data_IF_407806720740
#
_entry.id   IF_407806720740
#
_cell.length_a   1.000
_cell.length_b   1.000
_cell.length_c   1.000
_cell.angle_alpha   90.00
_cell.angle_beta   90.00
_cell.angle_gamma   90.00
#
_symmetry.space_group_name_H-M   'P 1'
#
loop_
_entity.id
_entity.type
_entity.pdbx_description
1 polymer ?
#
# COMPACT_ATOMS: atom_id res chain seq x y z
N UNK A 1 15.21 -81.36 41.47
CA UNK A 1 14.60 -79.21 41.54
C UNK A 1 14.22 -78.82 40.37
N UNK A 2 13.29 -78.80 40.73
CA UNK A 2 12.56 -77.61 39.49
C UNK A 2 12.35 -76.33 39.55
N UNK A 3 13.32 -75.26 38.76
CA UNK A 3 12.80 -73.90 38.78
C UNK A 3 13.21 -73.91 36.86
N UNK A 4 11.85 -73.46 36.24
CA UNK A 4 10.67 -72.44 36.60
C UNK A 4 10.51 -71.02 36.14
N UNK A 5 10.96 -71.10 34.67
CA UNK A 5 10.66 -69.70 34.14
C UNK A 5 9.43 -69.64 32.44
N UNK A 6 8.41 -69.66 33.24
CA UNK A 6 7.44 -68.83 32.09
C UNK A 6 7.43 -67.64 31.32
N UNK A 7 7.61 -67.87 30.25
CA UNK A 7 7.67 -66.39 29.49
C UNK A 7 6.57 -65.71 29.37
N UNK A 8 6.71 -63.94 29.59
CA UNK A 8 5.68 -62.87 29.67
C UNK A 8 5.34 -62.56 28.13
N UNK A 9 4.50 -63.20 27.88
CA UNK A 9 3.67 -62.91 26.48
C UNK A 9 2.86 -61.67 26.16
N UNK A 10 2.54 -60.95 27.91
CA UNK A 10 2.19 -59.64 27.69
C UNK A 10 2.51 -58.21 27.44
N UNK A 11 3.60 -58.42 26.65
CA UNK A 11 4.45 -56.91 26.71
C UNK A 11 3.66 -56.23 24.84
N UNK A 12 3.67 -57.21 24.18
CA UNK A 12 3.16 -56.80 22.71
C UNK A 12 1.98 -56.01 22.34
N UNK A 13 0.72 -56.34 23.21
CA UNK A 13 -0.54 -56.17 22.67
C UNK A 13 -0.76 -54.79 23.31
N UNK A 14 -0.58 -53.96 24.43
CA UNK A 14 -0.86 -52.51 24.38
C UNK A 14 -0.08 -51.52 23.08
N UNK A 15 1.13 -52.01 22.65
CA UNK A 15 1.72 -51.33 21.77
C UNK A 15 1.22 -51.18 20.47
N UNK A 16 0.22 -52.31 19.69
CA UNK A 16 -0.99 -51.94 18.93
C UNK A 16 -1.63 -51.42 18.66
N UNK A 17 -2.36 -51.13 19.90
CA UNK A 17 -3.59 -50.31 20.56
C UNK A 17 -3.20 -48.71 20.45
N UNK A 18 -2.06 -48.66 21.45
CA UNK A 18 -1.72 -47.61 21.19
C UNK A 18 -0.78 -46.58 19.79
N UNK A 19 -0.47 -47.44 18.77
CA UNK A 19 0.26 -47.15 17.52
C UNK A 19 -1.18 -46.83 16.71
N UNK A 20 -2.41 -48.01 16.63
CA UNK A 20 -3.64 -47.81 16.26
C UNK A 20 -4.55 -46.46 16.89
N UNK A 21 -3.86 -45.80 17.83
CA UNK A 21 -4.75 -44.98 18.38
C UNK A 21 -4.26 -43.61 17.97
N UNK A 22 -2.72 -43.59 18.44
CA UNK A 22 -1.77 -42.53 17.88
C UNK A 22 -2.19 -41.97 15.96
N UNK A 23 -2.11 -43.47 15.04
CA UNK A 23 -2.98 -43.13 13.72
C UNK A 23 -4.24 -42.31 13.55
N UNK A 24 -5.41 -42.85 14.51
CA UNK A 24 -6.08 -42.04 14.40
C UNK A 24 -6.46 -40.45 14.72
N UNK A 25 -5.43 -40.35 15.99
CA UNK A 25 -4.98 -38.48 16.23
C UNK A 25 -4.86 -37.95 15.07
N UNK A 26 -3.91 -38.38 14.21
CA UNK A 26 -2.54 -38.13 13.60
C UNK A 26 -3.88 -37.90 12.39
N UNK A 27 -4.56 -39.22 11.72
CA UNK A 27 -5.10 -38.86 10.51
C UNK A 27 -6.63 -37.39 11.32
N UNK A 28 -7.09 -38.15 12.28
CA UNK A 28 -7.99 -36.74 13.01
C UNK A 28 -7.12 -35.06 12.48
N UNK A 29 -6.28 -34.82 13.32
CA UNK A 29 -5.30 -33.78 12.95
C UNK A 29 -4.85 -33.57 11.68
N UNK A 30 -4.87 -34.58 10.73
CA UNK A 30 -4.66 -33.91 9.40
C UNK A 30 -5.92 -33.85 8.56
N UNK A 31 -7.24 -34.21 8.73
CA UNK A 31 -8.51 -33.72 8.72
C UNK A 31 -8.92 -32.67 9.01
N UNK A 32 -8.42 -32.14 10.32
CA UNK A 32 -8.92 -30.82 10.59
C UNK A 32 -8.10 -30.00 10.13
N UNK A 33 -6.74 -30.09 9.45
CA UNK A 33 -5.96 -29.13 8.99
C UNK A 33 -6.28 -29.16 7.76
N UNK A 34 -6.78 -30.24 6.88
CA UNK A 34 -7.94 -30.39 6.01
C UNK A 34 -8.62 -28.98 5.59
N UNK A 35 -9.96 -28.98 6.65
CA UNK A 35 -11.01 -28.10 6.63
C UNK A 35 -10.21 -26.29 6.87
N UNK A 36 -9.38 -26.89 7.16
CA UNK A 36 -8.33 -25.35 7.43
C UNK A 36 -8.41 -24.70 6.10
N UNK A 37 -7.60 -25.42 5.84
CA UNK A 37 -7.34 -25.18 3.61
C UNK A 37 -8.74 -24.62 2.92
N UNK A 38 -9.88 -25.43 3.57
CA UNK A 38 -11.05 -25.22 2.90
C UNK A 38 -11.84 -23.78 3.18
N UNK A 39 -11.12 -23.01 4.27
CA UNK A 39 -11.72 -22.01 4.43
C UNK A 39 -11.87 -20.59 3.01
N UNK A 40 -12.36 -20.52 2.85
CA UNK A 40 -13.45 -19.75 1.44
C UNK A 40 -11.49 -19.08 0.23
N UNK A 41 -11.69 -19.40 -0.90
CA UNK A 41 -11.27 -18.97 -1.82
C UNK A 41 -12.32 -18.20 -2.32
N UNK A 42 -12.84 -16.97 -2.20
CA UNK A 42 -13.62 -16.08 -2.64
C UNK A 42 -13.19 -15.80 -4.38
N UNK A 43 -14.08 -15.75 -5.14
CA UNK A 43 -14.05 -15.16 -6.39
C UNK A 43 -14.98 -14.12 -6.87
N UNK A 44 -14.41 -13.08 -6.91
CA UNK A 44 -15.15 -11.93 -7.88
C UNK A 44 -15.23 -12.48 -9.49
N UNK A 45 -16.42 -12.77 -9.95
CA UNK A 45 -16.82 -12.96 -11.10
C UNK A 45 -18.09 -11.84 -11.67
N UNK A 46 -18.19 -11.98 -13.17
CA UNK A 46 -18.56 -10.99 -13.50
C UNK A 46 -19.00 -10.70 -15.04
N UNK A 47 -19.29 -9.78 -15.79
CA UNK A 47 -19.33 -9.34 -17.25
C UNK A 47 -19.29 -7.63 -17.11
N UNK A 48 -18.53 -7.28 -17.98
CA UNK A 48 -18.06 -6.19 -18.30
C UNK A 48 -18.96 -5.43 -19.69
N UNK A 49 -20.03 -4.59 -19.86
CA UNK A 49 -20.56 -3.97 -21.21
C UNK A 49 -20.59 -3.28 -21.49
N UNK A 50 -20.87 -2.12 -22.86
CA UNK A 50 -21.13 -1.40 -23.14
C UNK A 50 -22.37 -0.77 -22.59
N UNK A 51 -22.32 0.89 -21.68
CA UNK A 51 -23.14 1.38 -21.55
C UNK A 51 -24.52 1.64 -22.71
N UNK A 52 -23.68 1.89 -24.33
CA UNK A 52 -24.12 2.66 -25.24
C UNK A 52 -25.26 1.46 -25.76
N UNK A 53 -24.73 0.06 -25.99
CA UNK A 53 -25.85 -0.86 -26.71
C UNK A 53 -25.57 -2.19 -25.87
N UNK A 54 -25.06 -1.99 -24.60
CA UNK A 54 -25.28 -3.34 -23.71
C UNK A 54 -24.64 -4.40 -24.10
N UNK A 55 -23.72 -4.45 -25.08
CA UNK A 55 -22.82 -5.48 -25.64
C UNK A 55 -21.98 -5.67 -24.27
N UNK A 56 -21.13 -7.01 -24.54
CA UNK A 56 -20.16 -7.22 -23.44
C UNK A 56 -18.89 -6.89 -24.61
N UNK A 57 -17.74 -6.58 -23.47
CA UNK A 57 -16.90 -5.92 -23.78
C UNK A 57 -15.62 -7.19 -23.27
N UNK A 58 -15.31 -7.45 -24.83
CA UNK A 58 -14.37 -8.77 -24.32
C UNK A 58 -13.14 -8.05 -24.37
N UNK A 59 -11.93 -8.82 -23.33
CA UNK A 59 -10.50 -8.20 -23.54
C UNK A 59 -10.21 -6.82 -23.05
N UNK A 60 -11.52 -6.59 -21.73
CA UNK A 60 -11.23 -6.00 -21.04
C UNK A 60 -10.72 -5.64 -19.42
N UNK A 61 -9.57 -5.12 -19.50
CA UNK A 61 -9.01 -5.15 -18.03
C UNK A 61 -9.76 -5.06 -16.79
N UNK A 62 -9.98 -5.96 -15.87
CA UNK A 62 -10.28 -5.93 -14.47
C UNK A 62 -9.32 -6.20 -13.26
N UNK A 63 -9.36 -5.70 -12.54
CA UNK A 63 -8.56 -5.35 -11.35
C UNK A 63 -8.73 -5.14 -10.36
N UNK A 64 -8.21 -5.64 -9.24
CA UNK A 64 -8.71 -5.13 -7.78
C UNK A 64 -7.40 -3.73 -7.41
N UNK A 65 -7.66 -2.81 -7.09
CA UNK A 65 -6.59 -1.54 -6.95
C UNK A 65 -5.97 -2.44 -6.28
N UNK A 66 -3.95 -1.38 -6.55
CA UNK A 66 -3.10 -1.66 -5.30
C UNK A 66 -2.50 -2.97 -5.51
N UNK A 67 -3.05 -3.91 -6.05
CA UNK A 67 -2.92 -5.17 -5.92
C UNK A 67 -2.11 -5.95 -7.40
N UNK A 68 -2.10 -7.49 -7.12
CA UNK A 68 -1.85 -8.37 -8.38
C UNK A 68 -2.82 -9.17 -8.60
N UNK A 69 -4.31 -8.74 -7.71
CA UNK A 69 -5.43 -9.67 -8.39
C UNK A 69 -6.18 -8.91 -9.75
N UNK A 70 -6.17 -9.65 -10.68
CA UNK A 70 -7.00 -9.06 -11.62
C UNK A 70 -6.97 -10.13 -13.33
N UNK A 71 -7.78 -9.97 -13.57
CA UNK A 71 -8.30 -10.59 -14.88
C UNK A 71 -8.50 -9.99 -16.29
N UNK A 72 -8.61 -10.33 -18.01
CA UNK A 72 -8.97 -10.26 -18.54
C UNK A 72 -10.23 -10.61 -19.22
N UNK A 73 -11.51 -9.93 -19.51
CA UNK A 73 -12.61 -10.76 -19.41
C UNK A 73 -12.50 -11.17 -21.10
N UNK A 74 -13.48 -12.42 -21.07
CA UNK A 74 -13.45 -13.40 -22.58
C UNK A 74 -14.08 -12.94 -23.42
N UNK A 75 -13.86 -12.82 -24.52
CA UNK A 75 -14.82 -12.42 -25.78
C UNK A 75 -16.71 -12.04 -25.36
N UNK A 76 -16.99 -12.89 -24.64
CA UNK A 76 -18.43 -12.45 -24.53
C UNK A 76 -18.85 -11.42 -23.32
N UNK A 77 -17.54 -10.87 -22.58
CA UNK A 77 -17.16 -9.94 -21.93
C UNK A 77 -17.29 -10.41 -20.24
N UNK A 78 -17.10 -12.06 -20.49
CA UNK A 78 -16.84 -12.18 -18.54
C UNK A 78 -15.67 -12.60 -17.95
N UNK A 79 -15.55 -12.24 -16.78
CA UNK A 79 -13.68 -12.16 -16.00
C UNK A 79 -14.58 -13.22 -15.03
N UNK A 80 -13.01 -13.82 -13.95
CA UNK A 80 -13.14 -14.03 -12.87
C UNK A 80 -11.40 -13.42 -11.90
N UNK A 81 -11.60 -13.09 -10.90
CA UNK A 81 -10.33 -13.45 -9.92
C UNK A 81 -11.06 -13.80 -8.75
N UNK A 82 -9.66 -15.03 -8.88
CA UNK A 82 -9.83 -15.77 -7.83
C UNK A 82 -8.87 -15.74 -6.05
N UNK A 83 -9.38 -16.49 -5.60
CA UNK A 83 -8.16 -16.04 -4.10
C UNK A 83 -8.29 -14.77 -3.54
N UNK A 84 -9.48 -14.25 -3.54
CA UNK A 84 -9.55 -12.65 -3.12
C UNK A 84 -10.32 -12.62 -1.31
N UNK A 85 -9.02 -12.16 -1.23
CA UNK A 85 -9.34 -12.42 0.64
C UNK A 85 -10.53 -11.52 1.17
N UNK A 86 -11.49 -11.61 1.88
CA UNK A 86 -12.24 -11.06 2.76
C UNK A 86 -11.84 -9.78 2.80
N UNK A 87 -12.77 -8.53 2.88
CA UNK A 87 -12.31 -7.21 2.57
C UNK A 87 -13.28 -6.27 2.06
N UNK A 88 -13.19 -4.75 1.57
CA UNK A 88 -13.54 -4.00 0.46
C UNK A 88 -11.97 -3.66 -0.30
N UNK A 89 -13.10 -3.64 -1.27
CA UNK A 89 -11.64 -3.27 -2.41
C UNK A 89 -12.34 -2.73 -3.57
N UNK A 90 -11.68 -1.46 -4.24
CA UNK A 90 -12.19 -0.82 -5.27
C UNK A 90 -11.85 -1.79 -6.87
N UNK A 91 -12.81 -2.46 -7.57
CA UNK A 91 -12.50 -3.09 -8.65
C UNK A 91 -12.84 -1.95 -9.57
N UNK A 92 -11.75 -1.97 -10.72
CA UNK A 92 -11.21 -1.39 -11.22
C UNK A 92 -11.14 -1.99 -13.30
N UNK A 93 -12.14 -1.34 -13.57
CA UNK A 93 -12.40 -1.93 -15.18
C UNK A 93 -12.03 -0.80 -16.21
N UNK A 94 -10.82 -1.33 -16.70
CA UNK A 94 -10.67 -0.49 -18.25
C UNK A 94 -10.56 -0.81 -19.50
N UNK A 95 -11.00 -0.26 -20.50
CA UNK A 95 -11.10 -1.08 -21.89
C UNK A 95 -10.84 0.37 -22.89
N UNK A 96 -10.28 0.14 -24.05
CA UNK A 96 -9.60 0.93 -25.06
C UNK A 96 -10.87 1.63 -25.87
N UNK A 97 -10.94 3.39 -25.70
CA UNK A 97 -11.94 4.29 -25.80
C UNK A 97 -12.89 4.02 -24.67
N UNK A 98 -12.76 3.80 -23.44
CA UNK A 98 -13.99 3.68 -22.78
C UNK A 98 -13.47 3.99 -21.19
N UNK A 99 -14.18 5.45 -20.56
CA UNK A 99 -14.01 5.43 -19.31
C UNK A 99 -13.90 4.36 -17.69
N UNK A 100 -12.70 4.75 -17.68
CA UNK A 100 -12.12 4.12 -16.46
C UNK A 100 -13.33 3.44 -15.32
N UNK A 101 -13.65 2.70 -15.15
CA UNK A 101 -14.45 2.46 -13.79
C UNK A 101 -13.87 1.97 -12.41
N UNK A 102 -14.22 2.70 -11.38
CA UNK A 102 -14.13 1.81 -10.14
C UNK A 102 -15.06 1.57 -9.12
N UNK A 103 -15.48 0.49 -9.15
CA UNK A 103 -16.62 -0.10 -8.18
C UNK A 103 -16.10 -0.45 -7.01
N UNK A 104 -16.95 -0.17 -5.64
CA UNK A 104 -16.78 -0.80 -4.09
C UNK A 104 -17.06 -1.86 -4.31
N UNK A 105 -16.37 -2.81 -3.79
CA UNK A 105 -16.62 -4.40 -3.64
C UNK A 105 -16.38 -4.84 -2.52
N UNK A 106 -17.65 -5.34 -1.66
CA UNK A 106 -17.09 -5.68 -0.48
C UNK A 106 -17.49 -7.64 -0.62
N UNK A 107 -16.26 -8.01 -0.11
CA UNK A 107 -16.02 -9.58 -0.32
C UNK A 107 -15.80 -9.77 1.65
N UNK A 108 -16.71 -10.89 1.81
CA UNK A 108 -17.14 -11.53 3.31
C UNK A 108 -16.61 -12.73 2.97
N UNK A 109 -17.85 -14.02 2.76
CA UNK A 109 -17.30 -15.26 2.49
C UNK A 109 -17.78 -15.88 1.09
N UNK A 110 -18.86 -14.82 0.53
CA UNK A 110 -19.56 -15.61 -0.62
C UNK A 110 -18.91 -14.79 -1.69
N UNK A 111 -18.83 -15.93 -2.70
CA UNK A 111 -18.43 -15.15 -4.37
C UNK A 111 -19.08 -14.45 -4.83
N UNK A 112 -18.79 -13.24 -5.20
CA UNK A 112 -19.28 -12.11 -5.60
C UNK A 112 -19.75 -12.17 -7.33
N UNK A 113 -20.92 -11.78 -7.73
CA UNK A 113 -21.28 -11.87 -8.81
C UNK A 113 -21.25 -9.89 -9.32
N UNK A 114 -20.98 -9.12 -10.06
CA UNK A 114 -20.72 -7.80 -10.28
C UNK A 114 -21.31 -7.83 -11.82
N UNK A 115 -22.00 -6.78 -12.58
CA UNK A 115 -22.10 -6.40 -13.96
C UNK A 115 -21.41 -4.74 -13.90
N UNK A 116 -20.43 -5.00 -14.82
CA UNK A 116 -19.67 -3.59 -14.94
C UNK A 116 -20.09 -3.19 -16.11
N UNK A 117 -20.90 -1.95 -15.88
CA UNK A 117 -21.16 -0.93 -17.29
C UNK A 117 -20.31 -0.04 -17.77
N UNK A 118 -19.68 0.11 -18.76
CA UNK A 118 -18.40 1.27 -19.43
C UNK A 118 -19.45 2.26 -20.58
N UNK A 119 -18.83 3.38 -20.07
CA UNK A 119 -19.68 4.62 -21.05
C UNK A 119 -18.16 4.70 -21.75
N UNK A 120 -18.54 4.93 -23.19
CA UNK A 120 -17.42 5.35 -24.23
C UNK A 120 -16.89 6.81 -23.96
N UNK A 121 -15.70 6.77 -23.83
CA UNK A 121 -14.79 8.40 -23.94
C UNK A 121 -15.39 8.80 -24.57
N UNK A 122 -16.16 10.38 -24.25
CA UNK A 122 -16.23 11.35 -25.77
C UNK A 122 -14.72 11.78 -25.77
N UNK A 123 -14.24 11.54 -27.21
CA UNK A 123 -13.34 11.99 -27.86
C UNK A 123 -13.21 13.53 -28.22
N UNK A 124 -12.40 14.11 -26.76
CA UNK A 124 -12.51 16.08 -27.43
C UNK A 124 -11.04 15.58 -27.78
N UNK A 125 -11.20 15.98 -29.00
CA UNK A 125 -10.19 16.61 -30.12
C UNK A 125 -9.36 17.30 -29.32
N UNK A 126 -8.53 17.16 -28.25
CA UNK A 126 -8.23 18.89 -27.78
C UNK A 126 -6.89 19.11 -29.13
N UNK A 127 -7.62 20.14 -29.78
CA UNK A 127 -6.94 20.78 -30.58
C UNK A 127 -5.72 21.27 -30.31
N UNK A 128 -4.73 20.70 -31.23
CA UNK A 128 -3.15 20.69 -30.94
C UNK A 128 -2.46 21.93 -31.28
N UNK A 129 -3.04 22.83 -30.30
CA UNK A 129 -1.92 24.02 -30.49
C UNK A 129 -0.89 23.66 -29.77
N UNK A 130 -0.27 23.01 -30.72
CA UNK A 130 1.22 22.60 -30.26
C UNK A 130 2.42 23.43 -30.30
N UNK A 131 2.18 24.43 -28.92
CA UNK A 131 3.26 24.89 -28.61
C UNK A 131 3.64 24.36 -26.93
N UNK A 132 4.31 23.33 -27.48
CA UNK A 132 4.64 22.37 -26.39
C UNK A 132 5.75 23.09 -25.68
N UNK A 133 5.16 23.12 -24.02
CA UNK A 133 5.84 23.96 -23.38
C UNK A 133 7.16 23.55 -23.44
N UNK A 134 7.65 24.45 -23.32
CA UNK A 134 9.41 24.77 -23.20
C UNK A 134 10.19 24.15 -22.10
N UNK A 135 9.25 23.90 -21.15
CA UNK A 135 9.60 24.03 -19.89
C UNK A 135 9.32 21.88 -19.73
N UNK A 136 8.45 21.85 -20.99
CA UNK A 136 7.72 19.75 -20.61
C UNK A 136 9.09 19.31 -20.25
N UNK A 137 9.96 18.79 -20.64
CA UNK A 137 11.34 18.04 -20.11
C UNK A 137 11.64 18.38 -18.55
N UNK A 138 11.74 19.39 -18.08
CA UNK A 138 12.45 19.75 -17.00
C UNK A 138 10.74 19.40 -16.27
N UNK A 139 9.67 19.54 -16.30
CA UNK A 139 8.49 18.95 -15.71
C UNK A 139 8.42 17.58 -15.61
N UNK A 140 8.59 16.46 -16.84
CA UNK A 140 9.01 14.82 -16.61
C UNK A 140 9.44 14.96 -15.81
N UNK A 141 11.16 15.63 -15.84
CA UNK A 141 12.04 14.92 -14.68
C UNK A 141 11.56 15.14 -13.66
N UNK A 142 10.94 16.62 -12.97
CA UNK A 142 10.77 16.78 -11.70
C UNK A 142 9.44 15.82 -11.18
N UNK A 143 8.77 15.57 -12.37
CA UNK A 143 7.61 14.48 -11.86
C UNK A 143 8.25 13.02 -11.77
N UNK A 144 9.85 12.70 -12.54
CA UNK A 144 10.08 11.26 -12.11
C UNK A 144 10.85 11.07 -10.67
N UNK A 145 11.09 12.40 -10.62
CA UNK A 145 12.06 12.27 -9.29
C UNK A 145 11.37 12.50 -8.35
N UNK A 146 9.60 12.69 -8.29
CA UNK A 146 9.24 12.74 -7.26
C UNK A 146 7.85 11.74 -6.83
N UNK A 147 7.62 11.50 -8.37
CA UNK A 147 6.45 10.55 -8.32
C UNK A 147 7.14 8.89 -8.23
N UNK A 148 8.66 8.84 -8.50
CA UNK A 148 9.16 7.19 -8.69
C UNK A 148 9.56 7.75 -7.10
N UNK A 149 10.41 8.19 -6.82
CA UNK A 149 11.61 8.76 -5.63
C UNK A 149 12.88 8.26 -5.64
N UNK A 150 14.04 9.01 -4.88
CA UNK A 150 15.26 9.33 -4.80
C UNK A 150 16.39 8.08 -3.90
N UNK A 151 15.13 6.96 -3.94
CA UNK A 151 16.15 5.89 -2.54
C UNK A 151 16.87 5.27 -3.62
N UNK A 152 17.63 4.02 -3.12
CA UNK A 152 18.29 3.53 -3.85
C UNK A 152 17.59 2.08 -4.52
N UNK A 153 16.33 1.83 -4.53
CA UNK A 153 15.44 1.28 -5.66
C UNK A 153 15.02 1.61 -6.53
N UNK A 154 14.86 3.20 -6.66
CA UNK A 154 14.77 4.17 -7.46
C UNK A 154 15.81 4.58 -8.79
N UNK A 155 16.83 3.90 -8.42
CA UNK A 155 17.54 3.84 -9.50
C UNK A 155 17.60 2.58 -10.68
N UNK A 156 16.76 2.00 -10.05
CA UNK A 156 16.38 0.06 -10.79
C UNK A 156 14.84 0.74 -11.33
N UNK A 157 14.46 2.09 -11.03
CA UNK A 157 12.85 2.32 -11.80
C UNK A 157 12.96 3.12 -13.07
N UNK A 158 12.06 2.39 -13.84
CA UNK A 158 12.40 3.31 -15.11
C UNK A 158 10.45 3.39 -15.60
N UNK A 159 10.00 4.84 -15.89
CA UNK A 159 8.60 5.35 -16.21
C UNK A 159 9.29 5.01 -17.67
N UNK A 160 8.10 4.04 -18.52
CA UNK A 160 8.66 3.51 -19.86
C UNK A 160 7.67 4.05 -21.18
N UNK A 161 6.74 5.11 -20.71
CA UNK A 161 5.82 5.92 -20.92
C UNK A 161 5.52 7.13 -20.87
N UNK A 162 6.55 7.95 -20.50
CA UNK A 162 5.94 9.36 -20.06
C UNK A 162 5.46 10.71 -21.39
N UNK A 163 5.46 10.06 -22.29
CA UNK A 163 4.71 10.69 -23.37
C UNK A 163 3.44 11.06 -23.07
N UNK A 164 2.81 10.24 -22.67
CA UNK A 164 1.50 10.27 -22.02
C UNK A 164 0.70 11.26 -21.11
N UNK A 165 1.86 11.57 -20.27
CA UNK A 165 1.07 12.42 -19.45
C UNK A 165 0.84 13.61 -19.83
N UNK A 166 0.04 14.11 -18.90
CA UNK A 166 -0.88 15.33 -19.51
C UNK A 166 -0.02 16.57 -18.40
N UNK A 167 0.89 17.26 -17.90
CA UNK A 167 2.01 17.82 -17.63
C UNK A 167 2.02 19.61 -17.31
N UNK A 168 1.51 20.41 -16.45
CA UNK A 168 1.81 21.18 -16.62
C UNK A 168 2.09 22.27 -15.38
N UNK A 169 2.37 23.52 -15.69
CA UNK A 169 2.47 24.28 -13.88
C UNK A 169 1.26 25.24 -14.03
N UNK A 170 1.09 24.82 -12.90
CA UNK A 170 -0.38 26.07 -11.85
C UNK A 170 0.46 27.05 -11.55
N UNK A 171 0.60 28.33 -12.26
CA UNK A 171 1.30 29.67 -11.44
C UNK A 171 0.36 30.31 -10.53
N UNK A 172 -0.94 30.41 -10.12
CA UNK A 172 -1.75 30.03 -8.81
C UNK A 172 -1.90 29.63 -7.92
N UNK A 173 -1.07 28.17 -8.06
CA UNK A 173 -0.73 27.44 -6.53
C UNK A 173 0.15 27.26 -6.56
N UNK A 174 1.32 27.70 -7.40
CA UNK A 174 2.98 27.37 -7.64
C UNK A 174 3.37 25.91 -7.82
N UNK A 175 2.46 25.28 -8.45
CA UNK A 175 2.53 23.99 -8.27
C UNK A 175 2.52 23.03 -9.77
N UNK A 176 3.60 22.07 -9.85
CA UNK A 176 3.40 20.91 -11.16
C UNK A 176 2.50 20.17 -10.71
N UNK A 177 1.01 19.78 -11.98
CA UNK A 177 0.23 19.32 -11.70
C UNK A 177 0.23 18.30 -12.97
N UNK A 178 -0.27 16.92 -12.58
CA UNK A 178 -0.46 16.15 -13.92
C UNK A 178 -1.73 14.98 -13.72
N UNK A 179 -1.26 14.08 -14.62
CA UNK A 179 -2.91 13.12 -14.88
C UNK A 179 -2.10 12.61 -16.01
N UNK A 180 -2.88 11.51 -16.45
CA UNK A 180 -2.86 10.43 -17.63
C UNK A 180 -3.79 9.65 -18.14
N UNK A 181 -4.36 9.87 -19.07
CA UNK A 181 -5.77 9.10 -19.70
C UNK A 181 -5.23 7.59 -20.08
N UNK A 182 -3.99 6.81 -19.66
CA UNK A 182 -4.22 5.54 -19.75
C UNK A 182 -2.99 5.18 -18.65
N UNK A 183 -3.05 4.33 -18.83
CA UNK A 183 -1.35 3.46 -17.59
C UNK A 183 0.03 4.41 -17.72
N UNK A 184 0.35 4.84 -17.01
CA UNK A 184 1.94 4.60 -16.76
C UNK A 184 2.44 3.64 -16.72
N UNK A 185 3.35 3.06 -16.86
CA UNK A 185 4.16 1.85 -16.93
C UNK A 185 5.21 2.32 -16.18
N UNK A 186 5.53 1.46 -15.42
CA UNK A 186 6.64 1.68 -13.85
C UNK A 186 7.55 0.29 -13.84
N UNK A 187 8.52 0.03 -14.13
CA UNK A 187 9.37 -0.99 -14.27
C UNK A 187 10.46 -0.96 -13.05
N UNK A 188 10.31 -1.61 -11.86
CA UNK A 188 10.79 -1.92 -10.53
C UNK A 188 11.65 -2.78 -10.83
N UNK A 189 12.59 -2.64 -11.40
CA UNK A 189 14.04 -3.72 -11.28
C UNK A 189 14.48 -4.62 -9.55
N UNK A 190 14.46 -3.29 -8.89
CA UNK A 190 14.65 -3.88 -7.57
C UNK A 190 13.97 -4.57 -7.01
N UNK A 191 12.39 -4.29 -7.16
CA UNK A 191 11.68 -5.11 -6.76
C UNK A 191 10.49 -6.24 -7.42
N UNK A 192 11.35 -6.34 -8.52
CA UNK A 192 11.08 -7.22 -9.51
C UNK A 192 9.32 -7.15 -10.18
N UNK A 193 8.42 -5.53 -9.97
CA UNK A 193 7.27 -4.99 -9.98
C UNK A 193 7.44 -4.74 -11.84
N UNK A 194 6.39 -4.69 -12.58
CA UNK A 194 5.83 -3.97 -13.42
C UNK A 194 4.62 -3.50 -13.11
N UNK A 195 4.62 -2.18 -12.51
CA UNK A 195 3.44 -1.19 -11.88
C UNK A 195 2.34 -0.33 -12.70
N UNK A 196 1.31 -1.13 -13.44
CA UNK A 196 0.52 -0.50 -14.34
C UNK A 196 -0.33 0.93 -13.59
N UNK A 197 0.31 2.28 -13.71
CA UNK A 197 -0.37 3.10 -12.71
C UNK A 197 -1.16 4.01 -13.49
N UNK A 198 -2.54 4.36 -13.20
CA UNK A 198 -3.75 5.18 -14.31
C UNK A 198 -4.03 6.30 -13.43
N UNK A 199 -2.75 7.63 -13.61
CA UNK A 199 -2.75 8.76 -12.54
C UNK A 199 -3.94 9.50 -12.89
N UNK A 200 -4.77 9.74 -11.88
CA UNK A 200 -6.07 10.51 -11.64
C UNK A 200 -5.47 12.08 -11.16
N UNK A 201 -4.78 11.94 -10.79
CA UNK A 201 -3.91 13.42 -9.82
C UNK A 201 -2.54 13.23 -9.36
N UNK A 202 -1.95 14.52 -9.99
CA UNK A 202 -0.35 14.97 -9.36
C UNK A 202 -0.57 15.56 -8.89
N UNK A 203 -0.14 16.24 -7.82
CA UNK A 203 0.17 17.99 -7.55
C UNK A 203 1.59 17.58 -6.48
N UNK A 204 2.76 18.70 -6.93
CA UNK A 204 3.88 18.94 -6.11
C UNK A 204 3.91 20.14 -6.14
N UNK A 205 3.62 21.01 -5.04
CA UNK A 205 2.95 22.19 -4.70
C UNK A 205 4.11 22.83 -4.22
N UNK A 206 4.93 23.92 -4.61
CA UNK A 206 6.35 24.65 -3.89
C UNK A 206 6.00 25.39 -2.47
N UNK A 207 5.00 26.31 -3.08
CA UNK A 207 3.60 27.19 -2.20
C UNK A 207 3.09 26.45 -0.73
N UNK A 208 3.03 25.49 -0.70
CA UNK A 208 2.50 24.47 -0.09
C UNK A 208 3.37 23.22 0.97
N UNK A 209 4.20 23.25 0.09
CA UNK A 209 5.40 22.05 0.42
C UNK A 209 4.70 21.02 0.95
N UNK A 210 3.47 20.35 -0.34
CA UNK A 210 3.56 18.97 -0.52
C UNK A 210 3.61 18.40 -1.65
N UNK A 211 3.63 17.31 -1.91
CA UNK A 211 3.60 16.30 -2.84
C UNK A 211 2.60 15.01 -3.11
N UNK A 212 1.49 15.14 -3.51
CA UNK A 212 0.43 14.46 -3.47
C UNK A 212 0.06 13.69 -4.72
N UNK A 213 -0.14 11.91 -4.78
CA UNK A 213 -0.49 11.18 -6.09
C UNK A 213 -1.95 10.90 -5.73
N UNK A 214 -2.71 10.51 -6.76
CA UNK A 214 -3.95 9.81 -6.51
C UNK A 214 -4.01 9.16 -7.80
N UNK A 215 -4.38 7.90 -7.69
CA UNK A 215 -4.55 6.89 -9.39
C UNK A 215 -5.27 5.45 -8.64
N UNK A 216 -5.11 4.65 -9.81
CA UNK A 216 -5.29 2.70 -9.83
C UNK A 216 -4.03 2.38 -10.04
N UNK A 217 -3.38 1.47 -9.19
CA UNK A 217 -2.38 0.54 -9.57
C UNK A 217 -3.00 -0.72 -9.54
N UNK A 218 -2.02 -1.40 -10.72
CA UNK A 218 -1.97 -2.88 -11.25
C UNK A 218 -0.13 -3.65 -11.36
N UNK A 219 -0.19 -4.33 -10.12
CA UNK A 219 1.24 -4.44 -9.86
C UNK A 219 0.93 -6.04 -10.39
N UNK A 220 2.60 -6.62 -11.50
CA UNK A 220 2.56 -7.90 -12.11
C UNK A 220 4.09 -7.44 -11.47
N UNK A 221 4.33 -9.06 -11.81
CA UNK A 221 5.89 -9.52 -11.71
C UNK A 221 6.87 -9.49 -12.88
N UNK A 222 7.64 -9.08 -12.80
CA UNK A 222 8.79 -9.12 -13.90
C UNK A 222 8.92 -10.55 -14.04
N UNK A 223 9.50 -10.99 -15.51
CA UNK A 223 9.60 -12.23 -15.85
C UNK A 223 10.98 -12.57 -15.34
N UNK A 224 11.08 -14.05 -15.11
CA UNK A 224 13.07 -13.78 -14.62
C UNK A 224 13.03 -15.63 -14.24
N UNK A 225 13.83 -16.09 -15.45
CA UNK A 225 14.45 -17.87 -14.63
C UNK A 225 15.30 -18.10 -13.57
N UNK A 226 16.72 -16.58 -13.77
CA UNK A 226 17.15 -17.19 -12.21
C UNK A 226 16.57 -16.94 -10.65
N UNK A 227 16.60 -18.25 -10.49
CA UNK A 227 16.73 -18.34 -9.08
C UNK A 227 17.12 -16.76 -7.80
N UNK A 228 18.13 -17.06 -8.24
CA UNK A 228 18.90 -16.13 -7.16
C UNK A 228 18.51 -14.45 -7.68
N UNK A 229 17.89 -13.68 -8.69
CA UNK A 229 17.40 -13.11 -8.95
C UNK A 229 15.93 -12.91 -8.17
N UNK A 230 15.17 -14.25 -8.26
CA UNK A 230 13.53 -13.89 -7.37
C UNK A 230 14.17 -14.18 -6.01
N UNK A 231 14.84 -14.60 -5.53
CA UNK A 231 15.26 -14.27 -4.20
C UNK A 231 15.63 -12.93 -4.10
N UNK A 232 16.71 -12.43 -4.46
CA UNK A 232 16.73 -10.73 -4.22
C UNK A 232 15.76 -10.31 -4.03
N UNK A 233 14.58 -10.63 -5.12
CA UNK A 233 13.34 -9.81 -5.32
C UNK A 233 12.84 -10.02 -3.89
N UNK A 234 12.38 -11.05 -3.93
CA UNK A 234 12.06 -11.38 -2.02
C UNK A 234 12.44 -10.61 -1.16
N UNK A 235 13.97 -10.66 -0.91
CA UNK A 235 14.32 -9.77 0.19
C UNK A 235 14.16 -8.60 0.09
N UNK A 236 14.20 -8.08 -1.14
CA UNK A 236 14.28 -6.62 -1.49
C UNK A 236 12.59 -5.90 -0.94
N UNK A 237 11.63 -7.03 -1.41
CA UNK A 237 10.24 -7.02 -1.01
C UNK A 237 10.02 -6.68 0.56
N UNK A 238 10.40 -7.45 1.12
CA UNK A 238 10.98 -7.91 2.84
C UNK A 238 11.03 -6.55 3.08
N UNK A 239 12.38 -6.18 3.09
CA UNK A 239 12.92 -4.32 2.97
C UNK A 239 12.01 -3.68 2.82
N UNK A 240 11.44 -3.40 1.96
CA UNK A 240 10.51 -2.91 1.66
C UNK A 240 9.33 -2.28 2.06
N UNK A 241 8.93 -4.07 2.61
CA UNK A 241 7.52 -4.02 3.44
C UNK A 241 7.47 -3.25 5.07
N UNK A 242 8.51 -3.99 5.81
CA UNK A 242 9.34 -3.55 6.80
C UNK A 242 9.42 -2.28 6.91
N UNK A 243 8.86 -1.90 8.06
CA UNK A 243 8.86 0.26 8.23
C UNK A 243 8.03 0.55 7.53
N UNK A 244 7.09 0.53 5.82
CA UNK A 244 6.09 0.81 5.49
C UNK A 244 4.85 1.28 6.25
N UNK A 245 4.67 2.40 5.66
CA UNK A 245 2.55 2.69 6.22
C UNK A 245 2.28 1.41 5.32
N UNK A 246 1.92 0.46 4.80
CA UNK A 246 0.66 -0.57 4.69
C UNK A 246 1.54 -1.32 6.22
N UNK A 247 2.87 -1.98 6.89
CA UNK A 247 3.03 -2.42 7.65
C UNK A 247 2.42 -1.62 8.93
N UNK A 248 2.87 -0.46 9.00
CA UNK A 248 2.23 0.49 10.42
C UNK A 248 0.33 0.07 10.25
N UNK A 249 -0.37 0.45 9.45
CA UNK A 249 -1.58 0.35 9.58
C UNK A 249 -2.18 -1.21 9.79
N UNK A 250 -1.47 -1.93 9.25
CA UNK A 250 -1.80 -3.47 9.46
C UNK A 250 -1.84 -3.99 11.22
N UNK A 251 -0.14 -3.03 11.45
CA UNK A 251 0.01 -3.77 12.93
C UNK A 251 -0.92 -2.42 14.23
N UNK A 252 -1.38 -1.37 13.37
CA UNK A 252 -2.04 -0.62 13.80
C UNK A 252 -3.43 -1.07 14.27
N UNK A 253 -4.33 -1.66 13.17
CA UNK A 253 -5.57 -1.98 13.44
C UNK A 253 -5.58 -3.32 14.00
N UNK A 254 -4.13 -4.08 13.81
CA UNK A 254 -4.15 -5.47 15.03
C UNK A 254 -3.78 -5.33 16.23
N UNK A 255 -3.21 -4.08 16.81
CA UNK A 255 -3.35 -3.57 18.27
C UNK A 255 -1.50 -4.16 18.65
N UNK A 256 -0.65 -4.30 17.65
CA UNK A 256 1.06 -4.93 17.89
C UNK A 256 1.47 -4.43 17.48
N UNK A 257 1.60 -2.59 17.41
CA UNK A 257 2.92 -1.33 16.57
C UNK A 257 3.98 -1.90 17.51
N UNK A 258 3.87 -2.01 18.78
CA UNK A 258 5.07 -1.52 19.87
C UNK A 258 5.50 -3.08 19.58
N UNK A 259 5.65 -4.36 19.19
CA UNK A 259 6.11 -5.69 19.09
C UNK A 259 6.67 -5.61 17.62
N UNK A 260 6.06 -5.13 16.89
CA UNK A 260 6.61 -4.41 15.72
C UNK A 260 7.55 -3.26 15.36
N UNK A 261 8.18 -2.42 16.14
CA UNK A 261 8.99 -1.59 16.38
C UNK A 261 8.38 -0.33 16.19
N UNK A 262 6.71 0.07 16.10
CA UNK A 262 6.70 1.00 15.76
C UNK A 262 6.18 1.95 17.33
N UNK A 263 6.75 3.23 17.18
CA UNK A 263 5.85 3.89 18.42
C UNK A 263 4.99 5.71 18.19
N UNK A 264 4.43 6.11 18.46
CA UNK A 264 3.59 7.20 17.95
C UNK A 264 3.27 8.02 19.10
N UNK A 265 3.40 9.42 18.42
CA UNK A 265 3.39 9.77 19.55
C UNK A 265 2.55 11.00 18.75
N UNK A 266 1.70 12.42 19.52
CA UNK A 266 0.92 13.57 18.62
C UNK A 266 2.29 14.67 18.79
N UNK A 267 1.73 15.56 17.67
CA UNK A 267 2.69 16.30 17.42
C UNK A 267 1.62 17.51 17.41
N UNK A 268 1.93 18.73 18.24
CA UNK A 268 0.95 19.66 17.92
C UNK A 268 1.50 21.03 17.29
N UNK A 269 0.44 21.36 16.45
CA UNK A 269 1.49 23.05 15.98
C UNK A 269 1.46 23.78 16.76
N UNK A 270 1.60 24.81 17.20
CA UNK A 270 1.89 25.62 18.18
C UNK A 270 2.34 27.43 17.43
N UNK A 271 2.11 28.54 18.28
CA UNK A 271 2.43 29.93 17.57
C UNK A 271 4.29 29.35 18.84
N UNK A 272 5.30 30.12 18.16
CA UNK A 272 7.02 29.80 18.82
C UNK A 272 6.47 30.89 20.02
N UNK A 273 6.52 30.25 21.43
CA UNK A 273 7.05 31.37 22.30
C UNK A 273 8.15 31.40 22.53
N UNK A 274 8.62 32.90 23.15
CA UNK A 274 10.08 33.07 23.14
C UNK A 274 10.57 32.41 24.21
N UNK A 275 11.71 31.38 24.40
CA UNK A 275 12.04 30.52 25.21
C UNK A 275 12.59 28.71 25.04
N UNK A 276 13.64 28.49 24.30
CA UNK A 276 13.92 27.39 23.61
C UNK A 276 13.26 26.05 24.56
N UNK A 277 12.36 25.20 24.32
CA UNK A 277 12.19 24.55 25.23
C UNK A 277 12.72 23.29 23.83
N UNK A 278 14.13 22.83 24.17
CA UNK A 278 14.83 22.13 23.41
C UNK A 278 14.01 20.77 23.66
N UNK A 279 13.53 19.62 22.76
CA UNK A 279 12.78 18.21 22.69
C UNK A 279 13.85 17.55 23.83
N UNK A 280 14.41 17.37 24.68
CA UNK A 280 15.43 16.48 25.38
C UNK A 280 14.94 15.30 25.26
N UNK A 281 14.69 14.65 24.07
CA UNK A 281 15.09 13.41 23.40
C UNK A 281 16.30 13.37 22.49
N UNK A 282 17.18 14.29 23.12
CA UNK A 282 18.79 13.77 22.66
C UNK A 282 19.64 12.43 23.18
N UNK A 283 19.90 11.70 22.27
CA UNK A 283 21.16 11.84 21.76
C UNK A 283 20.92 11.70 20.17
N UNK A 284 21.61 12.75 20.01
CA UNK A 284 21.90 13.56 17.72
C UNK A 284 20.61 12.89 16.98
N UNK A 285 19.71 13.89 16.81
CA UNK A 285 18.74 15.16 16.15
C UNK A 285 18.30 16.13 16.53
N UNK A 286 19.59 17.16 16.04
CA UNK A 286 18.03 18.76 15.49
C UNK A 286 17.18 18.28 14.90
N UNK A 287 15.84 18.29 15.53
CA UNK A 287 14.65 18.16 14.73
C UNK A 287 14.39 19.49 14.42
N UNK A 288 14.76 20.46 14.16
CA UNK A 288 14.34 21.25 13.10
C UNK A 288 13.89 20.65 11.45
N UNK A 289 12.78 20.40 11.19
CA UNK A 289 12.16 19.68 10.14
C UNK A 289 12.81 21.07 9.33
N UNK A 290 13.95 20.71 8.10
CA UNK A 290 14.79 21.81 8.01
C UNK A 290 13.88 22.44 6.65
N UNK A 291 13.12 21.82 6.32
CA UNK A 291 11.42 22.84 6.06
C UNK A 291 10.71 22.39 7.47
N UNK A 292 9.86 23.11 7.34
CA UNK A 292 8.24 22.65 7.95
C UNK A 292 7.77 21.87 6.68
N UNK A 293 7.23 20.96 6.66
CA UNK A 293 6.58 20.05 5.93
C UNK A 293 4.97 21.35 5.24
N UNK A 294 5.12 21.94 6.14
CA UNK A 294 3.60 23.02 5.98
C UNK A 294 4.53 24.40 6.27
N UNK A 295 5.59 24.70 5.43
CA UNK A 295 6.49 26.32 5.90
C UNK A 295 5.41 27.45 5.36
N UNK A 296 4.12 27.55 5.31
CA UNK A 296 3.31 28.34 5.40
C UNK A 296 3.45 29.96 6.79
N UNK A 297 3.69 29.55 8.04
CA UNK A 297 4.35 30.62 8.38
C UNK A 297 5.41 29.97 9.80
N UNK A 298 6.41 31.06 9.53
CA UNK A 298 7.79 30.54 10.51
C UNK A 298 7.27 30.80 11.74
N UNK A 299 6.14 31.52 12.08
CA UNK A 299 6.08 31.87 13.57
C UNK A 299 5.29 31.42 14.52
N UNK A 300 5.47 29.81 13.59
CA UNK A 300 4.45 28.58 14.07
C UNK A 300 5.72 27.40 13.95
N UNK A 301 5.62 26.86 15.23
CA UNK A 301 6.64 25.34 15.47
C UNK A 301 5.89 23.86 15.95
N UNK A 302 6.23 22.79 15.49
CA UNK A 302 5.65 21.84 15.70
C UNK A 302 6.61 21.29 17.04
N UNK A 303 5.38 20.68 18.21
CA UNK A 303 6.20 20.40 19.49
C UNK A 303 5.68 18.53 19.53
N UNK A 304 6.18 17.94 19.57
CA UNK A 304 5.51 16.30 20.48
C UNK A 304 5.47 16.32 21.48
N UNK A 305 4.72 15.48 21.40
CA UNK A 305 3.73 15.38 23.10
C UNK A 305 5.03 13.95 23.76
N UNK A 306 5.08 14.17 24.76
CA UNK A 306 6.03 12.85 25.10
C UNK A 306 5.71 11.94 25.25
N UNK A 307 4.33 12.07 25.75
CA UNK A 307 3.48 10.62 26.11
C UNK A 307 3.24 9.91 24.92
N UNK A 308 3.93 8.55 24.67
CA UNK A 308 3.28 7.64 23.64
C UNK A 308 1.89 7.29 23.40
N UNK A 309 1.16 7.22 22.16
CA UNK A 309 0.08 6.73 21.79
C UNK A 309 -0.04 5.33 21.62
N UNK A 310 -1.20 4.83 22.36
CA UNK A 310 -1.41 3.57 21.92
C UNK A 310 -2.59 3.24 20.82
N UNK A 311 -2.35 2.34 19.89
CA UNK A 311 -3.14 2.14 19.47
C UNK A 311 -4.64 2.08 19.26
N UNK A 312 -5.16 1.99 20.47
CA UNK A 312 -7.14 1.80 20.69
C UNK A 312 -7.11 3.02 21.21
N UNK A 313 -6.27 4.48 21.05
CA UNK A 313 -6.25 5.89 20.95
C UNK A 313 -6.60 6.32 19.66
N UNK A 314 -6.27 6.09 18.84
CA UNK A 314 -6.04 6.24 17.52
C UNK A 314 -7.46 5.58 16.46
N UNK A 315 -7.20 4.49 16.71
CA UNK A 315 -8.14 3.10 15.71
C UNK A 315 -9.16 2.57 16.45
N UNK A 316 -10.09 2.89 15.52
CA UNK A 316 -11.51 1.96 16.33
C UNK A 316 -12.48 1.20 15.40
N UNK A 317 -13.24 -0.36 15.50
CA UNK A 317 -13.63 -0.48 14.91
C UNK A 317 -14.97 0.26 14.78
N UNK A 318 -15.67 0.19 13.32
CA UNK A 318 -16.87 0.63 13.05
C UNK A 318 -17.99 0.03 13.75
N UNK A 319 -19.09 0.66 14.36
CA UNK A 319 -20.05 0.07 14.76
C UNK A 319 -21.31 -0.06 13.74
N UNK A 320 -20.99 0.65 12.72
CA UNK A 320 -22.16 0.39 11.67
C UNK A 320 -21.70 -0.20 10.61
N UNK A 321 -20.57 -0.68 10.59
CA UNK A 321 -19.93 -1.20 8.88
C UNK A 321 -18.91 -2.50 9.95
N UNK A 322 -19.23 -3.71 9.14
CA UNK A 322 -18.16 -5.11 10.25
C UNK A 322 -16.95 -5.00 8.99
N UNK A 323 -16.08 -5.04 9.94
CA UNK A 323 -14.93 -5.33 9.29
C UNK A 323 -13.88 -3.88 9.09
N UNK A 324 -14.78 -3.20 9.18
CA UNK A 324 -14.53 -1.10 9.08
C UNK A 324 -13.54 -0.59 10.67
N UNK A 325 -12.55 0.08 10.27
CA UNK A 325 -11.78 0.45 11.10
C UNK A 325 -11.78 2.23 11.49
N UNK A 326 -12.07 2.69 12.09
CA UNK A 326 -11.88 4.21 11.61
C UNK A 326 -10.83 4.83 12.53
N UNK A 327 -9.99 5.36 11.53
CA UNK A 327 -8.58 6.36 12.29
C UNK A 327 -8.76 7.66 12.34
N UNK A 328 -8.75 8.06 13.58
CA UNK A 328 -8.91 9.28 13.57
C UNK A 328 -7.80 9.94 15.13
N UNK A 329 -7.54 10.62 14.57
CA UNK A 329 -6.60 12.09 15.65
C UNK A 329 -6.53 13.62 14.87
N UNK A 330 -6.69 14.55 16.04
CA UNK A 330 -6.78 15.62 15.98
C UNK A 330 -5.63 16.46 15.11
N UNK A 331 -4.28 15.97 15.91
CA UNK A 331 -3.18 17.23 15.05
C UNK A 331 -2.56 16.26 13.93
N UNK A 332 -1.24 15.69 14.11
CA UNK A 332 -0.44 15.22 13.28
C UNK A 332 0.02 13.96 14.08
N UNK A 333 0.07 13.27 13.11
CA UNK A 333 0.68 11.79 13.93
C UNK A 333 2.11 11.52 13.58
N UNK A 334 3.18 11.71 14.56
CA UNK A 334 4.61 11.25 14.22
C UNK A 334 4.51 9.44 14.37
N UNK A 335 4.68 9.08 13.62
CA UNK A 335 5.27 7.59 13.65
C UNK A 335 7.02 7.18 13.98
N UNK A 336 7.41 6.41 14.64
CA UNK A 336 9.11 6.22 14.78
C UNK A 336 8.86 4.84 14.15
N UNK A 337 9.83 4.09 13.49
CA UNK A 337 10.05 3.06 12.90
C UNK A 337 11.43 2.31 13.79
N UNK A 338 11.57 1.47 14.70
CA UNK A 338 12.85 1.53 15.54
C UNK A 338 13.52 0.59 14.80
N UNK A 339 13.16 -0.30 14.14
CA UNK A 339 14.01 -1.57 13.80
C UNK A 339 15.04 -1.42 12.71
N UNK A 340 14.49 -0.76 11.74
CA UNK A 340 15.58 -0.07 10.73
C UNK A 340 16.10 1.46 11.36
N UNK A 341 17.11 2.05 10.48
CA UNK A 341 17.74 3.41 10.01
C UNK A 341 17.13 3.58 8.35
N UNK A 342 16.67 4.90 8.56
CA UNK A 342 16.63 5.90 7.22
C UNK A 342 17.71 5.27 6.12
N UNK A 343 17.54 5.45 5.36
CA UNK A 343 18.35 5.13 3.79
C UNK A 343 19.34 6.69 3.67
N UNK A 344 20.55 6.43 3.41
CA UNK A 344 21.70 7.54 3.87
C UNK A 344 21.56 8.28 2.64
N UNK A 345 20.45 8.09 1.82
CA UNK A 345 20.18 9.53 0.43
C UNK A 345 19.21 10.03 1.20
N UNK A 346 18.33 9.74 2.04
CA UNK A 346 17.45 10.67 2.90
C UNK A 346 17.98 11.05 4.10
N UNK A 347 18.67 10.97 4.46
CA UNK A 347 19.62 11.44 6.11
C UNK A 347 20.52 12.81 5.40
N UNK A 348 21.48 12.98 4.04
CA UNK A 348 21.82 13.38 3.83
C UNK A 348 20.51 14.88 3.03
N UNK A 349 19.66 14.23 2.24
CA UNK A 349 18.90 15.77 2.52
C UNK A 349 18.57 15.95 3.31
N UNK A 350 18.53 15.58 4.46
CA UNK A 350 18.12 16.27 5.77
C UNK A 350 19.53 17.09 6.67
N UNK A 351 20.21 17.16 5.83
CA UNK A 351 21.85 17.44 6.37
C UNK A 351 22.35 16.79 8.12
N UNK A 352 21.84 15.75 7.99
CA UNK A 352 21.99 14.95 9.25
C UNK A 352 22.86 13.18 9.01
N UNK A 353 23.20 12.49 9.92
CA UNK A 353 23.60 11.18 9.69
C UNK A 353 22.18 10.20 9.73
N UNK A 354 21.90 9.04 9.40
CA UNK A 354 20.85 8.41 9.61
C UNK A 354 20.08 8.07 11.09
N UNK A 355 19.40 7.96 10.98
CA UNK A 355 18.48 7.41 12.75
C UNK A 355 17.28 6.62 12.29
N UNK A 356 16.84 6.11 13.44
CA UNK A 356 15.11 5.65 13.04
C UNK A 356 14.42 6.31 12.20
N UNK A 357 13.37 5.61 11.41
CA UNK A 357 12.67 6.46 10.72
C UNK A 357 11.57 7.00 10.81
N UNK A 358 11.32 7.87 10.94
CA UNK A 358 10.38 8.71 11.50
C UNK A 358 9.69 9.21 9.89
N UNK A 359 8.20 9.45 10.37
CA UNK A 359 6.72 9.82 9.37
C UNK A 359 6.10 10.46 10.07
N UNK A 360 5.27 11.67 9.96
CA UNK A 360 4.31 12.21 10.25
C UNK A 360 3.14 11.87 9.01
N UNK A 361 2.02 11.67 10.01
CA UNK A 361 0.72 11.42 9.20
C UNK A 361 -0.37 12.66 9.50
N UNK A 362 -0.95 13.49 8.55
CA UNK A 362 -2.19 14.62 8.46
C UNK A 362 -3.02 14.33 8.09
N UNK A 363 -4.32 15.01 8.71
CA UNK A 363 -5.56 14.77 8.14
C UNK A 363 -5.92 15.58 7.24
N UNK A 364 -6.64 15.56 6.27
CA UNK A 364 -7.17 16.42 5.09
C UNK A 364 -8.85 16.25 5.34
N UNK A 365 -9.15 14.96 6.00
CA UNK A 365 -10.84 14.83 6.34
C UNK A 365 -10.84 14.32 7.99
N UNK A 366 -11.92 14.46 8.87
CA UNK A 366 -11.98 14.18 9.82
C UNK A 366 -11.37 13.03 10.19
N UNK A 367 -11.29 11.49 9.36
CA UNK A 367 -10.91 10.24 9.58
C UNK A 367 -10.33 9.89 8.44
N UNK A 368 -9.89 8.71 8.40
CA UNK A 368 -9.91 7.80 7.32
C UNK A 368 -10.86 6.35 8.05
N UNK A 369 -10.96 5.86 6.85
CA UNK A 369 -11.63 4.51 7.16
C UNK A 369 -10.64 3.69 6.13
N UNK A 370 -10.63 2.28 7.37
CA UNK A 370 -9.51 1.72 6.90
C UNK A 370 -10.42 -0.30 6.50
N UNK A 371 -9.70 -0.80 5.57
CA UNK A 371 -10.01 -2.50 5.93
C UNK A 371 -9.51 -3.00 6.95
N UNK A 372 -10.07 -4.52 7.18
CA UNK A 372 -8.96 -5.54 8.01
C UNK A 372 -7.20 -5.58 7.86
N UNK A 373 -7.03 -5.40 6.26
CA UNK A 373 -6.14 -5.68 5.64
C UNK A 373 -4.74 -4.66 5.57
N UNK A 374 -5.23 -3.16 5.86
CA UNK A 374 -4.63 -1.86 6.35
C UNK A 374 -5.01 -0.85 5.12
N UNK A 375 -6.17 -1.50 4.09
CA UNK A 375 -6.22 -0.41 3.21
C UNK A 375 -7.26 0.32 3.79
N UNK A 376 -6.71 1.78 3.56
CA UNK A 376 -7.50 2.36 3.23
C UNK A 376 -8.42 3.37 2.10
N UNK A 377 -9.68 3.45 1.90
CA UNK A 377 -10.47 3.71 1.18
C UNK A 377 -10.57 4.74 0.54
N UNK A 378 -9.94 6.10 1.03
CA UNK A 378 -9.61 7.41 0.44
C UNK A 378 -7.97 7.19 1.10
N UNK A 379 -7.49 7.11 0.53
CA UNK A 379 -6.28 7.83 0.18
C UNK A 379 -5.32 8.84 0.10
N UNK A 380 -6.67 9.94 0.07
CA UNK A 380 -6.28 11.39 0.04
C UNK A 380 -6.78 11.60 1.35
N UNK A 381 -7.45 11.21 2.15
CA UNK A 381 -7.60 11.86 3.24
C UNK A 381 -6.63 12.28 4.19
N UNK A 382 -5.07 11.31 3.73
CA UNK A 382 -4.18 11.69 4.45
C UNK A 382 -2.77 12.11 3.40
N UNK A 383 -2.25 12.74 4.07
CA UNK A 383 -0.86 13.71 3.98
C UNK A 383 0.24 12.95 4.29
N UNK A 384 1.14 11.60 3.67
CA UNK A 384 2.42 11.61 4.66
C UNK A 384 3.59 12.45 3.79
N UNK A 385 4.52 12.50 5.36
CA UNK A 385 5.63 13.57 5.67
C UNK A 385 6.92 13.08 6.01
N UNK A 386 8.27 13.57 6.14
CA UNK A 386 9.09 12.38 6.51
C UNK A 386 9.64 11.28 5.55
N UNK A 387 9.75 10.13 6.31
CA UNK A 387 10.37 9.16 5.74
C UNK A 387 9.90 8.55 5.03
N UNK A 388 8.38 8.10 5.20
CA UNK A 388 7.22 7.96 4.09
C UNK A 388 6.72 8.60 2.34
N UNK A 389 7.11 10.27 3.12
CA UNK A 389 6.76 11.01 2.00
C UNK A 389 7.76 11.38 0.97
N UNK A 390 9.25 10.43 1.32
CA UNK A 390 10.26 10.49 0.35
C UNK A 390 10.66 9.11 0.10
N UNK A 391 10.29 8.06 0.62
CA UNK A 391 9.54 6.90 -0.14
C UNK A 391 8.25 7.01 -0.98
N UNK A 392 8.77 6.44 -1.89
CA UNK A 392 7.18 7.04 -3.07
C UNK A 392 7.23 5.53 -3.97
N UNK A 393 6.85 5.77 -5.46
CA UNK A 393 6.68 3.86 -6.00
C UNK A 393 7.83 3.26 -6.12
N UNK A 394 8.70 3.48 -5.79
CA UNK A 394 9.88 2.32 -5.61
C UNK A 394 9.89 1.81 -4.95
N UNK A 395 9.60 2.17 -3.38
CA UNK A 395 9.31 1.47 -2.10
C UNK A 395 7.99 1.18 -2.48
N UNK A 396 7.12 0.85 -2.45
CA UNK A 396 5.63 0.03 -2.32
C UNK A 396 5.70 -1.02 -2.87
N UNK A 397 5.45 -1.93 -2.29
CA UNK A 397 4.22 -3.29 -2.34
C UNK A 397 3.04 -3.10 -2.64
N UNK A 398 2.39 -4.48 -3.70
CA UNK A 398 0.99 -4.37 -3.63
C UNK A 398 0.56 -4.74 -1.72
N UNK A 399 -1.02 -4.53 -2.23
CA UNK A 399 -1.29 -4.71 -0.53
C UNK A 399 -1.96 -5.72 -0.45
N UNK A 400 -1.86 -6.81 -1.54
CA UNK A 400 -2.10 -8.25 -1.41
C UNK A 400 -0.55 -9.16 -0.86
N UNK A 401 0.59 -8.12 -0.74
CA UNK A 401 1.78 -8.72 -0.29
C UNK A 401 2.02 -9.41 1.19
N UNK A 402 2.27 -10.27 1.50
CA UNK A 402 2.63 -10.92 2.93
C UNK A 402 3.89 -11.27 2.79
N UNK A 403 4.29 -10.84 3.95
CA UNK A 403 5.89 -10.95 4.63
C UNK A 403 5.79 -12.24 5.04
N UNK A 404 6.78 -12.86 4.92
CA UNK A 404 7.23 -14.55 4.89
C UNK A 404 7.55 -14.46 6.57
#
# INVERSE_FOLDING_TARGET
METGYTQNKWHLWGNKRVILLMRKILLICINLTLTLLAYSQVKISGTVVSETDGKPLGFANVFINNTMKGATTAENGTFTIKDVAAGKYQLIASYVGYETISNDVEVINDNISIRITMKPKATVLKAFEVKRDPNREAYIKKFKETFIGKSVNSKLCKLMNDEILDIGYNKMDDALEATSDDYLIVENKALGYRVRFLLKQYTNSEKHNFISYYGYAFYENLPTKKKAQKKLWMENREKAYHGSSLHFFRTLIQGDTQEEGFTMNEIIRKKRVSGYIKDSATSEAKIMLSRDAYAEDDSYANYRMPAQLKPSELISQSDSIPEKYILHFDHFLLVTYTKEEEEAGYAKTQGRRPRYQESMIRFQKPYCIFSKEGLCEDPMAMIFSGYWGWEKIAELVPYDYKSN
#
